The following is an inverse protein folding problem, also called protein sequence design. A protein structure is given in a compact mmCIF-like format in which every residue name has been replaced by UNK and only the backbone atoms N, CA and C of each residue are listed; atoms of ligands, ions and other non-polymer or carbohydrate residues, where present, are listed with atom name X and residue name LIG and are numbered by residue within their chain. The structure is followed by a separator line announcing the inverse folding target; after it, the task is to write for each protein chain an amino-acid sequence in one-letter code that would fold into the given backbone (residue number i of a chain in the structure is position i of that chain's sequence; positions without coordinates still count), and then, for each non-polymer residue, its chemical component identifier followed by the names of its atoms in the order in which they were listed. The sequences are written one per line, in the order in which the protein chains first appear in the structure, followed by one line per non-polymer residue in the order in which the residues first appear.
data_IF_037663960393
#
_entry.id   IF_037663960393
#
_cell.length_a   1.000
_cell.length_b   1.000
_cell.length_c   1.000
_cell.angle_alpha   90.00
_cell.angle_beta   90.00
_cell.angle_gamma   90.00
#
_symmetry.space_group_name_H-M   'P 1'
#
loop_
_entity.id
_entity.type
_entity.pdbx_description
1 polymer ?
#
# COMPACT_ATOMS: atom_id res chain seq x y z
N UNK A 1 9.48 -0.61 -29.13
CA UNK A 1 8.51 -1.32 -28.33
C UNK A 1 9.00 -1.19 -27.08
N UNK A 2 8.91 -0.21 -26.13
CA UNK A 2 8.56 -0.41 -24.71
C UNK A 2 6.91 1.31 -24.56
N UNK A 3 7.64 2.28 -25.11
CA UNK A 3 6.95 3.43 -24.37
C UNK A 3 5.49 3.92 -24.92
N UNK A 4 4.97 3.33 -26.13
CA UNK A 4 3.83 3.48 -26.82
C UNK A 4 2.79 2.18 -26.04
N UNK A 5 3.53 1.38 -25.47
CA UNK A 5 2.71 -0.02 -24.44
C UNK A 5 2.11 0.49 -23.05
N UNK A 6 3.30 1.64 -22.48
CA UNK A 6 3.34 2.32 -21.02
C UNK A 6 1.93 3.19 -21.31
N UNK A 7 1.74 4.03 -22.59
CA UNK A 7 0.85 5.15 -22.65
C UNK A 7 -0.10 4.46 -22.49
N UNK A 8 -0.81 3.37 -23.42
CA UNK A 8 -1.59 2.98 -24.00
C UNK A 8 -2.07 2.03 -22.53
N UNK A 9 -0.94 1.36 -21.45
CA UNK A 9 -1.58 1.04 -20.49
C UNK A 9 -2.04 2.41 -19.58
N UNK A 10 -1.62 3.26 -18.96
CA UNK A 10 -1.53 4.59 -18.47
C UNK A 10 -2.92 5.04 -18.90
N UNK A 11 -3.41 5.03 -20.48
CA UNK A 11 -4.70 5.30 -20.86
C UNK A 11 -6.15 4.50 -20.52
N UNK A 12 -5.71 3.45 -20.18
CA UNK A 12 -6.73 2.59 -20.26
C UNK A 12 -7.00 1.48 -21.52
N UNK A 13 -6.41 1.81 -22.73
CA UNK A 13 -6.11 1.43 -23.71
C UNK A 13 -5.72 0.27 -23.98
N UNK A 14 -4.61 0.05 -23.37
CA UNK A 14 -4.38 -1.45 -22.79
C UNK A 14 -4.66 -1.81 -21.00
N UNK A 15 -5.20 -2.94 -21.42
CA UNK A 15 -6.21 -2.82 -19.62
C UNK A 15 -5.09 -3.95 -19.00
N UNK A 16 -4.28 -4.80 -19.65
CA UNK A 16 -3.55 -5.90 -19.35
C UNK A 16 -2.44 -5.79 -19.50
N UNK A 17 -1.26 -5.65 -18.05
CA UNK A 17 -0.01 -5.51 -18.07
C UNK A 17 0.54 -7.11 -18.39
N UNK A 18 0.95 -6.85 -19.55
CA UNK A 18 1.94 -8.09 -20.19
C UNK A 18 2.56 -8.98 -18.93
N UNK A 19 2.47 -10.37 -18.43
CA UNK A 19 3.03 -10.82 -17.97
C UNK A 19 4.54 -10.57 -17.72
N UNK A 20 5.37 -10.29 -19.04
CA UNK A 20 6.55 -10.43 -19.06
C UNK A 20 7.21 -8.76 -18.51
N UNK A 21 6.04 -8.12 -18.36
CA UNK A 21 6.41 -7.15 -17.60
C UNK A 21 5.95 -6.69 -16.53
N UNK A 22 5.33 -7.74 -16.04
CA UNK A 22 4.81 -7.73 -14.10
C UNK A 22 6.17 -7.33 -13.06
N UNK A 23 7.06 -8.42 -13.34
CA UNK A 23 8.17 -8.40 -12.65
C UNK A 23 9.18 -7.73 -12.48
N UNK A 24 9.32 -6.80 -13.87
CA UNK A 24 10.30 -5.38 -14.16
C UNK A 24 9.63 -4.15 -13.89
N UNK A 25 8.64 -3.87 -13.96
CA UNK A 25 7.70 -3.22 -13.50
C UNK A 25 7.63 -3.25 -11.90
N UNK A 26 6.65 -4.09 -11.29
CA UNK A 26 7.23 -4.70 -9.87
C UNK A 26 8.53 -4.02 -9.20
N UNK A 27 9.47 -4.21 -9.76
CA UNK A 27 10.86 -4.10 -9.31
C UNK A 27 10.99 -2.47 -9.23
N UNK A 28 10.71 -1.80 -10.12
CA UNK A 28 10.80 -0.67 -10.88
C UNK A 28 10.02 0.47 -9.42
N UNK A 29 8.65 -0.02 -8.79
CA UNK A 29 7.81 0.43 -8.26
C UNK A 29 8.36 -0.15 -7.02
N UNK A 30 9.33 -0.73 -6.47
CA UNK A 30 9.37 -1.67 -5.31
C UNK A 30 8.08 -2.02 -4.87
N UNK A 31 7.33 -3.15 -5.68
CA UNK A 31 5.74 -3.60 -5.07
C UNK A 31 6.19 -4.13 -4.87
N UNK A 32 5.56 -5.70 -3.27
CA UNK A 32 6.07 -6.37 -2.61
C UNK A 32 5.08 -7.45 -3.10
N UNK A 33 3.96 -7.15 -3.79
CA UNK A 33 2.95 -8.17 -4.14
C UNK A 33 2.59 -8.22 -5.86
N UNK A 34 3.40 -8.57 -6.38
CA UNK A 34 3.13 -8.47 -8.07
C UNK A 34 2.09 -9.34 -8.45
N UNK A 35 0.77 -9.73 -7.79
CA UNK A 35 -0.24 -9.45 -7.77
C UNK A 35 -1.28 -8.35 -7.94
N UNK A 36 -0.65 -7.23 -7.39
CA UNK A 36 -0.96 -5.81 -7.94
C UNK A 36 -0.66 -5.46 -9.07
N UNK A 37 -0.16 -5.96 -9.69
CA UNK A 37 -0.29 -5.88 -11.36
C UNK A 37 -0.53 -7.38 -12.05
N UNK A 38 -1.33 -8.32 -11.79
CA UNK A 38 -1.42 -9.32 -12.32
C UNK A 38 -2.69 -9.39 -13.21
N UNK A 39 -3.05 -9.56 -14.42
CA UNK A 39 -4.18 -9.71 -15.67
C UNK A 39 -5.30 -10.04 -14.78
N UNK A 40 -5.51 -10.98 -14.21
CA UNK A 40 -6.56 -11.77 -13.67
C UNK A 40 -7.07 -11.66 -12.18
N UNK A 41 -7.55 -10.60 -11.55
CA UNK A 41 -8.00 -10.25 -10.46
C UNK A 41 -9.22 -11.65 -9.93
N UNK A 42 -9.83 -11.87 -10.95
CA UNK A 42 -11.03 -13.09 -10.84
C UNK A 42 -10.39 -14.81 -10.57
N UNK A 43 -9.06 -14.24 -10.46
CA UNK A 43 -8.71 -15.85 -9.61
C UNK A 43 -8.16 -15.53 -8.13
N UNK A 44 -7.83 -14.78 -7.94
CA UNK A 44 -6.96 -14.33 -6.66
C UNK A 44 -8.06 -15.01 -5.38
N UNK A 45 -7.09 -15.12 -4.48
CA UNK A 45 -7.41 -16.09 -3.18
C UNK A 45 -7.81 -14.99 -2.35
N UNK A 46 -8.05 -14.76 -1.30
CA UNK A 46 -8.68 -14.66 -0.11
C UNK A 46 -7.35 -13.06 0.12
N UNK A 47 -6.13 -14.04 1.07
CA UNK A 47 -5.04 -13.57 0.66
C UNK A 47 -4.09 -12.46 0.20
N UNK A 48 -4.44 -13.22 -1.32
CA UNK A 48 -3.71 -11.86 -2.48
C UNK A 48 -4.96 -10.76 -2.43
N UNK A 49 -5.89 -11.00 -2.58
CA UNK A 49 -7.16 -9.62 -2.15
C UNK A 49 -6.64 -8.90 -0.70
N UNK A 50 -6.44 -9.66 0.38
CA UNK A 50 -5.57 -8.72 1.22
C UNK A 50 -4.99 -7.98 1.16
N UNK A 51 -3.37 -8.26 0.48
CA UNK A 51 -2.40 -8.15 0.51
C UNK A 51 -2.20 -6.86 -0.68
N UNK A 52 -3.46 -6.89 -1.69
CA UNK A 52 -3.22 -5.83 -2.55
C UNK A 52 -4.25 -4.59 -1.88
N UNK A 53 -5.09 -4.96 -0.87
CA UNK A 53 -5.75 -3.65 0.00
C UNK A 53 -5.18 -3.31 0.92
N UNK A 54 -4.47 -4.00 1.72
CA UNK A 54 -2.97 -3.29 2.51
C UNK A 54 -2.03 -2.13 1.64
N UNK A 55 -1.95 -3.08 0.31
CA UNK A 55 -1.15 -1.82 -0.49
C UNK A 55 -1.75 -0.93 -0.49
N UNK A 56 -3.01 -0.68 -0.87
CA UNK A 56 -4.01 0.23 -1.44
C UNK A 56 -3.84 1.44 -0.39
N UNK A 57 -4.02 0.98 0.69
CA UNK A 57 -3.83 1.59 2.09
C UNK A 57 -2.47 2.40 2.90
N UNK A 58 -1.75 1.08 2.08
CA UNK A 58 0.20 2.14 1.94
C UNK A 58 0.43 3.26 1.09
N UNK A 59 -0.18 3.21 -0.10
CA UNK A 59 0.14 4.32 -1.13
C UNK A 59 -0.93 5.18 -0.93
N UNK A 60 -2.03 5.50 -0.50
CA UNK A 60 -2.60 6.73 0.62
C UNK A 60 -1.98 6.98 1.46
N UNK A 61 -1.06 6.39 2.37
CA UNK A 61 -0.23 6.83 3.49
C UNK A 61 0.89 7.31 3.22
N UNK A 62 1.19 7.02 1.98
CA UNK A 62 2.49 7.42 1.38
C UNK A 62 1.96 9.22 0.85
N UNK A 63 0.61 8.94 0.33
CA UNK A 63 0.64 10.37 -0.59
C UNK A 63 0.19 11.51 0.25
N UNK A 64 -0.60 10.61 1.68
CA UNK A 64 -1.14 12.15 3.36
C UNK A 64 0.32 12.12 3.76
N UNK A 65 1.86 11.58 3.92
CA UNK A 65 2.61 11.87 4.86
C UNK A 65 3.73 12.30 3.56
N UNK A 66 3.07 12.58 2.72
CA UNK A 66 3.43 13.78 1.61
C UNK A 66 2.94 15.52 1.94
N UNK A 67 1.53 15.35 2.21
CA UNK A 67 0.91 16.83 2.37
C UNK A 67 1.63 17.36 3.19
N UNK A 68 2.21 18.72 2.94
CA UNK A 68 2.82 19.72 4.26
C UNK A 68 1.79 19.37 5.04
N UNK A 69 0.22 20.12 5.08
CA UNK A 69 -0.05 20.66 6.58
C UNK A 69 -0.48 19.35 7.56
N UNK A 70 -0.34 18.08 6.69
CA UNK A 70 -0.15 16.25 7.94
C UNK A 70 0.98 16.65 8.15
N UNK A 71 2.50 16.77 7.36
CA UNK A 71 3.56 17.06 8.19
C UNK A 71 3.65 18.38 9.60
N UNK A 72 3.36 19.18 8.92
CA UNK A 72 3.20 20.34 9.99
C UNK A 72 2.70 19.72 11.10
N UNK A 73 1.16 19.05 11.42
CA UNK A 73 0.61 18.90 12.31
C UNK A 73 1.08 17.36 12.95
N UNK A 74 2.02 16.64 12.39
CA UNK A 74 2.33 15.54 13.03
C UNK A 74 3.81 16.02 14.03
N UNK A 75 4.51 16.74 13.48
CA UNK A 75 5.67 17.52 13.94
C UNK A 75 5.35 18.24 15.11
N UNK A 76 4.40 19.20 14.97
CA UNK A 76 4.03 19.86 16.43
C UNK A 76 3.17 18.94 17.23
N UNK A 77 2.98 17.68 16.70
CA UNK A 77 2.21 16.89 17.93
C UNK A 77 3.42 16.27 18.65
N UNK A 78 4.70 15.81 18.01
CA UNK A 78 5.57 15.07 18.55
C UNK A 78 6.55 15.68 19.18
N UNK A 79 6.74 17.17 18.94
CA UNK A 79 7.31 18.26 19.80
C UNK A 79 6.56 18.28 20.89
N UNK A 80 5.19 18.23 21.01
CA UNK A 80 4.39 18.49 22.27
C UNK A 80 4.68 17.35 23.39
N UNK A 81 4.55 16.05 22.59
CA UNK A 81 4.35 15.39 23.23
C UNK A 81 5.35 13.87 22.91
N UNK A 82 6.88 14.36 22.90
CA UNK A 82 7.73 13.28 22.46
C UNK A 82 7.77 11.17 22.80
N UNK A 83 6.41 11.21 23.81
CA UNK A 83 6.31 10.07 23.79
C UNK A 83 4.63 9.54 22.84
N UNK A 84 4.76 10.46 22.06
CA UNK A 84 2.92 10.38 21.07
C UNK A 84 3.41 9.08 20.04
N UNK A 85 4.57 8.75 19.61
CA UNK A 85 4.65 7.39 18.64
C UNK A 85 4.86 6.44 19.60
N UNK A 86 5.35 6.30 21.00
CA UNK A 86 5.72 5.05 21.99
C UNK A 86 4.48 4.83 22.12
N UNK A 87 3.29 5.54 22.52
CA UNK A 87 2.11 5.30 23.05
C UNK A 87 1.03 5.28 22.01
N UNK A 88 1.30 5.66 20.74
CA UNK A 88 0.39 4.85 19.61
C UNK A 88 0.66 3.21 19.44
N UNK A 89 2.06 3.32 19.32
CA UNK A 89 2.35 1.88 19.29
C UNK A 89 1.82 1.11 20.17
N UNK A 90 2.05 1.60 21.30
CA UNK A 90 1.61 0.56 22.83
C UNK A 90 0.20 0.21 22.01
N UNK A 91 -1.00 1.33 22.06
CA UNK A 91 -2.19 0.96 22.03
C UNK A 91 -2.79 0.15 20.43
N UNK A 92 -1.91 0.36 19.55
CA UNK A 92 -1.92 -0.35 18.28
C UNK A 92 -1.68 -1.75 18.67
N UNK A 93 -0.68 -2.22 19.43
CA UNK A 93 -0.23 -3.45 19.36
C UNK A 93 -1.49 -4.06 20.67
N UNK A 94 -1.54 -2.85 21.52
CA UNK A 94 -2.93 -3.72 22.41
C UNK A 94 -4.28 -4.05 21.49
N UNK A 95 -4.53 -3.35 20.63
CA UNK A 95 -5.64 -3.46 19.47
C UNK A 95 -5.74 -4.83 19.38
N UNK A 96 -4.33 -4.91 18.30
CA UNK A 96 -3.94 -6.12 17.59
C UNK A 96 -4.26 -7.52 18.65
N UNK A 97 -3.74 -7.58 19.79
CA UNK A 97 -3.93 -8.72 20.82
C UNK A 97 -4.81 -8.81 21.52
N UNK A 98 -5.91 -7.97 21.05
CA UNK A 98 -7.13 -8.00 22.15
C UNK A 98 -7.92 -8.90 20.95
N UNK A 99 -8.04 -8.81 19.75
CA UNK A 99 -8.44 -8.88 18.18
C UNK A 99 -8.18 -10.70 18.32
N UNK A 100 -7.08 -10.92 18.41
CA UNK A 100 -6.28 -12.49 18.34
C UNK A 100 -6.88 -12.81 19.61
N UNK A 101 -7.48 -12.66 20.65
CA UNK A 101 -8.19 -13.48 21.92
C UNK A 101 -9.28 -13.83 22.00
N UNK A 102 -10.35 -12.70 20.83
CA UNK A 102 -11.72 -13.16 20.98
C UNK A 102 -11.99 -13.59 19.76
N UNK A 103 -11.01 -14.37 19.02
CA UNK A 103 -11.12 -14.96 17.68
C UNK A 103 -11.12 -16.68 18.16
N UNK A 104 -10.82 -17.07 19.08
CA UNK A 104 -10.46 -18.51 19.88
C UNK A 104 -12.03 -18.76 20.40
#
# INVERSE_FOLDING_TARGET
MPEDLIRELRAGTEKVVPTELVDPLAAVFGLRDVAYLAPEHASLSSDEVDRILLMHERLELLSEARDLGVQHIATRDVDQDPQLVSKLKAALSAMTKKNSRDAD
#
